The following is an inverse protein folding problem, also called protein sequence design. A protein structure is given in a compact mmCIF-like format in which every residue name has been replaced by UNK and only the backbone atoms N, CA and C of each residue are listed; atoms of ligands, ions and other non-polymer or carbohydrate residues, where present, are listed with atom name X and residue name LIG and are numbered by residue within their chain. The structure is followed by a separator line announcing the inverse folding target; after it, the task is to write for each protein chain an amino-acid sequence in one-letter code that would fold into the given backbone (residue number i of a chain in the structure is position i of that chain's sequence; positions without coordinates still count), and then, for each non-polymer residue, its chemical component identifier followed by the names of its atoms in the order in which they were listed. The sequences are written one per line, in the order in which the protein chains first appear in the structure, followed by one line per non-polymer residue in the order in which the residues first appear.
data_IF_312899891068
#
_entry.id   IF_312899891068
#
_cell.length_a   1.000
_cell.length_b   1.000
_cell.length_c   1.000
_cell.angle_alpha   90.00
_cell.angle_beta   90.00
_cell.angle_gamma   90.00
#
_symmetry.space_group_name_H-M   'P 1'
#
loop_
_entity.id
_entity.type
_entity.pdbx_description
1 polymer ?
#
# COMPACT_ATOMS: atom_id res chain seq x y z
N UNK A 1 -6.08 -3.57 22.57
CA UNK A 1 -6.39 -3.79 21.53
C UNK A 1 -8.43 -4.20 21.27
N UNK A 2 -9.37 -3.17 21.16
CA UNK A 2 -10.60 -3.80 20.91
C UNK A 2 -10.69 -4.73 20.26
N UNK A 3 -12.08 -5.45 20.46
CA UNK A 3 -12.45 -6.69 19.34
C UNK A 3 -12.40 -5.59 17.78
N UNK A 4 -13.32 -4.78 17.93
CA UNK A 4 -13.21 -4.16 16.68
C UNK A 4 -12.15 -3.85 15.94
N UNK A 5 -10.96 -3.77 16.87
CA UNK A 5 -9.31 -3.41 15.80
C UNK A 5 -9.11 -5.02 15.81
N UNK A 6 -9.65 -5.73 16.17
CA UNK A 6 -8.43 -7.33 16.10
C UNK A 6 -9.48 -7.63 14.70
N UNK A 7 -10.79 -7.61 14.98
CA UNK A 7 -11.60 -8.46 13.37
C UNK A 7 -11.10 -7.25 12.30
N UNK A 8 -10.64 -6.05 12.17
CA UNK A 8 -10.09 -4.79 11.31
C UNK A 8 -9.01 -5.52 10.68
N UNK A 9 -8.16 -6.03 11.92
CA UNK A 9 -6.89 -6.60 11.11
C UNK A 9 -7.16 -8.33 10.01
N UNK A 10 -8.09 -8.78 10.68
CA UNK A 10 -8.59 -9.95 10.43
C UNK A 10 -9.40 -9.72 8.42
N UNK A 11 -10.12 -8.68 8.63
CA UNK A 11 -10.43 -8.13 6.93
C UNK A 11 -9.63 -7.62 6.21
N UNK A 12 -8.21 -6.82 6.96
CA UNK A 12 -7.47 -6.56 6.08
C UNK A 12 -6.62 -7.68 5.28
N UNK A 13 -5.96 -8.09 6.12
CA UNK A 13 -5.37 -10.13 5.91
C UNK A 13 -6.01 -10.34 4.56
N UNK A 14 -7.65 -10.44 4.96
CA UNK A 14 -8.35 -11.28 3.71
C UNK A 14 -8.61 -10.26 2.37
N UNK A 15 -8.72 -9.40 2.61
CA UNK A 15 -8.57 -8.55 1.24
C UNK A 15 -7.55 -8.45 0.84
N UNK A 16 -6.00 -8.38 1.37
CA UNK A 16 -4.52 -8.67 0.44
C UNK A 16 -4.77 -10.11 0.09
N UNK A 17 -4.60 -10.59 0.73
CA UNK A 17 -4.99 -12.29 0.21
C UNK A 17 -6.31 -12.58 -1.24
N UNK A 18 -7.23 -12.23 -0.78
CA UNK A 18 -8.30 -12.12 -1.91
C UNK A 18 -7.63 -11.74 -3.17
N UNK A 19 -6.97 -9.94 -2.61
CA UNK A 19 -6.51 -9.28 -4.74
C UNK A 19 -5.41 -10.35 -4.77
N UNK A 20 -4.35 -10.65 -3.94
CA UNK A 20 -3.11 -11.53 -4.67
C UNK A 20 -3.73 -13.36 -5.43
N UNK A 21 -4.69 -13.43 -4.61
CA UNK A 21 -5.10 -14.61 -5.59
C UNK A 21 -6.28 -14.36 -6.22
N UNK A 22 -6.89 -13.70 -6.70
CA UNK A 22 -7.78 -13.03 -7.85
C UNK A 22 -7.24 -12.24 -9.39
N UNK A 23 -6.17 -11.57 -8.73
CA UNK A 23 -5.08 -10.96 -9.51
C UNK A 23 -4.15 -11.26 -10.23
N UNK A 24 -3.62 -10.81 -11.02
CA UNK A 24 -1.66 -11.17 -11.21
C UNK A 24 -0.57 -10.54 -10.73
N UNK A 25 -1.01 -9.99 -9.68
CA UNK A 25 -0.14 -8.88 -8.98
C UNK A 25 1.02 -9.82 -8.09
N UNK A 26 2.57 -9.35 -8.30
CA UNK A 26 3.38 -9.89 -7.43
C UNK A 26 3.73 -9.96 -6.34
N UNK A 27 2.80 -8.84 -5.44
CA UNK A 27 2.99 -8.11 -4.73
C UNK A 27 1.47 -7.57 -4.29
N UNK A 28 0.88 -7.38 -3.07
CA UNK A 28 -0.50 -6.63 -2.20
C UNK A 28 -0.03 -6.88 -1.15
N UNK A 29 -0.45 -5.26 -0.60
CA UNK A 29 0.09 -4.84 0.56
C UNK A 29 -0.95 -3.97 1.38
N UNK A 30 -0.74 -3.76 2.84
CA UNK A 30 -1.42 -2.34 3.17
C UNK A 30 -0.49 -2.29 4.46
N UNK A 31 -0.70 -0.69 4.07
CA UNK A 31 -0.31 0.00 5.47
C UNK A 31 -0.87 0.77 6.11
N UNK A 32 -0.78 0.64 7.08
CA UNK A 32 -1.84 1.84 8.34
C UNK A 32 -1.00 2.63 9.20
N UNK A 33 -2.06 3.69 8.96
CA UNK A 33 -1.37 4.48 10.28
C UNK A 33 -1.60 4.32 11.25
N UNK A 34 -0.47 5.17 12.22
CA UNK A 34 -1.07 4.92 13.94
C UNK A 34 -1.84 5.59 13.88
N UNK A 35 -2.89 5.77 15.38
CA UNK A 35 -3.95 6.63 15.27
C UNK A 35 -3.09 7.79 16.35
N UNK A 36 -1.98 7.40 17.14
CA UNK A 36 -1.53 7.93 18.09
C UNK A 36 -0.01 9.20 17.46
N UNK A 37 0.60 9.88 17.91
CA UNK A 37 1.65 10.30 17.89
C UNK A 37 2.92 9.37 17.80
N UNK A 38 3.56 9.28 16.95
CA UNK A 38 4.23 10.39 16.29
C UNK A 38 3.35 10.00 14.58
N UNK A 39 1.97 9.47 14.61
CA UNK A 39 1.39 8.50 13.20
C UNK A 39 2.22 7.85 11.98
N UNK A 40 2.77 7.03 12.56
CA UNK A 40 3.90 6.29 12.26
C UNK A 40 3.11 5.41 11.30
N UNK A 41 3.43 5.21 9.47
CA UNK A 41 2.57 4.38 8.51
C UNK A 41 3.84 3.17 8.66
N UNK A 42 3.17 1.85 8.41
CA UNK A 42 4.21 0.74 8.85
C UNK A 42 3.26 -0.01 7.64
N UNK A 43 3.73 -0.91 7.15
CA UNK A 43 3.47 -2.39 6.29
C UNK A 43 2.86 -3.52 7.08
N UNK A 44 1.41 -3.78 7.26
CA UNK A 44 1.31 -4.10 8.55
C UNK A 44 0.79 -5.81 7.80
N UNK A 45 -0.10 -5.62 6.85
CA UNK A 45 -0.36 -6.95 5.82
C UNK A 45 -0.08 -7.47 4.61
N UNK A 46 0.68 -8.65 4.26
CA UNK A 46 0.69 -8.18 2.40
C UNK A 46 0.83 -10.03 2.11
N UNK A 47 1.04 -9.86 0.93
CA UNK A 47 1.21 -10.93 0.12
C UNK A 47 1.83 -11.24 -0.52
N UNK A 48 2.43 -12.65 -1.32
CA UNK A 48 3.67 -12.36 -2.43
C UNK A 48 5.33 -11.89 -2.15
N UNK A 49 5.04 -11.04 -0.78
CA UNK A 49 6.29 -10.73 0.08
C UNK A 49 7.69 -11.41 -0.52
N UNK A 50 8.68 -11.24 -0.66
CA UNK A 50 10.33 -11.71 -1.09
C UNK A 50 10.95 -12.27 0.39
N UNK A 51 10.58 -11.14 1.58
CA UNK A 51 10.98 -11.64 2.86
C UNK A 51 10.17 -10.63 4.07
N UNK A 52 10.05 -10.94 4.79
CA UNK A 52 9.95 -10.27 6.16
C UNK A 52 10.28 -8.92 6.23
N UNK A 53 11.27 -8.00 5.34
CA UNK A 53 12.34 -6.80 5.81
C UNK A 53 11.38 -6.09 5.28
N UNK A 54 10.06 -5.93 4.66
CA UNK A 54 9.48 -4.94 4.75
C UNK A 54 8.51 -4.08 6.14
N UNK A 55 8.19 -5.10 7.08
CA UNK A 55 8.29 -4.49 8.24
C UNK A 55 9.18 -3.77 9.44
N UNK A 56 10.55 -3.86 8.99
CA UNK A 56 11.52 -2.56 9.46
C UNK A 56 10.93 -1.49 9.16
N UNK A 57 10.30 -0.85 7.60
CA UNK A 57 9.60 0.55 6.95
C UNK A 57 8.70 1.04 8.01
N UNK A 58 9.17 1.82 8.47
CA UNK A 58 8.40 3.02 9.22
C UNK A 58 8.47 4.41 8.49
N UNK A 59 7.25 4.69 8.04
CA UNK A 59 6.68 5.79 7.31
C UNK A 59 6.37 6.97 8.49
N UNK A 60 6.44 8.45 7.79
CA UNK A 60 5.90 9.72 7.95
C UNK A 60 4.51 9.67 7.11
N UNK A 61 3.95 10.87 7.32
CA UNK A 61 2.63 11.35 6.37
C UNK A 61 3.78 11.79 5.28
N UNK A 62 3.72 11.97 3.94
CA UNK A 62 4.21 12.41 2.99
C UNK A 62 5.94 11.85 2.37
N UNK A 63 6.00 10.77 3.31
CA UNK A 63 7.13 10.08 2.70
C UNK A 63 6.77 8.42 2.19
N UNK A 64 7.51 8.48 1.10
CA UNK A 64 7.29 7.00 0.24
C UNK A 64 5.95 7.26 -0.10
N UNK A 65 5.27 6.29 -1.06
CA UNK A 65 3.89 5.66 -1.72
C UNK A 65 3.55 5.76 -0.59
N UNK A 66 3.25 5.35 0.37
CA UNK A 66 1.70 5.29 1.44
C UNK A 66 2.07 6.58 2.10
N UNK A 67 2.81 6.98 2.91
CA UNK A 67 3.06 8.50 3.12
C UNK A 67 2.55 9.47 2.32
N UNK A 68 3.18 9.16 0.72
CA UNK A 68 2.16 10.30 -0.32
C UNK A 68 0.17 9.91 -0.30
N UNK A 69 0.06 9.30 -0.30
CA UNK A 69 -0.93 8.37 -0.55
C UNK A 69 -2.02 8.66 1.06
N UNK A 70 -1.37 8.78 2.32
CA UNK A 70 -1.96 8.82 3.34
C UNK A 70 -1.86 11.15 3.29
N UNK A 71 -1.27 11.43 2.81
CA UNK A 71 -1.32 13.27 2.86
C UNK A 71 -2.21 13.51 2.22
N UNK A 72 -1.95 12.50 0.82
CA UNK A 72 -3.04 13.42 -0.44
C UNK A 72 -3.92 13.05 -0.63
N UNK A 73 -4.67 11.97 0.30
CA UNK A 73 -5.69 11.20 0.10
C UNK A 73 -6.38 10.54 -1.42
N UNK A 74 -5.47 10.68 -2.49
CA UNK A 74 -5.38 10.42 -3.64
C UNK A 74 -4.57 9.09 -3.91
N UNK A 75 -5.22 8.25 -4.94
CA UNK A 75 -4.46 7.26 -5.23
C UNK A 75 -3.31 8.16 -6.25
N UNK A 76 -2.34 7.07 -6.32
CA UNK A 76 -1.08 7.21 -7.12
C UNK A 76 -0.65 5.66 -7.63
N UNK A 77 0.38 6.04 -8.96
CA UNK A 77 0.62 5.06 -9.86
C UNK A 77 1.82 5.33 -10.59
N UNK A 78 2.57 4.09 -10.45
CA UNK A 78 4.04 4.60 -11.28
C UNK A 78 4.61 3.36 -12.04
N UNK A 79 5.24 3.68 -13.24
CA UNK A 79 6.11 2.47 -14.13
C UNK A 79 7.60 3.05 -13.49
N UNK A 80 8.50 1.50 -13.71
CA UNK A 80 9.64 2.20 -13.88
C UNK A 80 10.56 2.66 -12.77
N UNK A 81 9.75 2.26 -12.05
CA UNK A 81 10.01 2.51 -10.23
C UNK A 81 11.87 2.07 -9.73
N UNK A 82 12.65 1.60 -10.42
CA UNK A 82 13.83 0.90 -10.66
C UNK A 82 14.91 2.50 -11.45
N UNK A 83 13.86 3.00 -12.60
CA UNK A 83 14.82 3.72 -13.53
C UNK A 83 15.68 5.13 -12.59
N UNK A 84 15.49 5.89 -11.56
CA UNK A 84 15.93 6.78 -11.14
C UNK A 84 16.68 6.88 -10.24
N UNK A 85 17.84 7.13 -10.49
CA UNK A 85 19.37 7.40 -9.34
C UNK A 85 19.79 8.76 -9.55
N UNK A 86 19.62 9.69 -8.97
CA UNK A 86 20.57 10.58 -8.32
C UNK A 86 20.07 11.94 -7.87
N UNK A 87 18.87 12.33 -7.85
CA UNK A 87 17.90 13.55 -7.04
C UNK A 87 16.75 13.47 -6.56
N UNK A 88 15.79 12.29 -6.99
CA UNK A 88 14.11 12.27 -6.52
C UNK A 88 14.20 11.37 -5.06
N UNK A 89 15.08 11.04 -4.34
CA UNK A 89 15.20 10.31 -3.49
C UNK A 89 13.95 10.57 -2.43
N UNK A 90 12.70 10.39 -2.66
CA UNK A 90 11.50 10.22 -1.42
C UNK A 90 11.05 8.90 -1.72
N UNK A 91 12.47 8.33 -1.25
CA UNK A 91 11.73 7.28 -0.24
C UNK A 91 10.90 5.90 -0.43
N UNK A 92 10.79 5.10 -2.03
CA UNK A 92 10.08 3.95 -1.90
C UNK A 92 10.32 2.28 -1.75
N UNK A 93 10.82 2.77 0.32
CA UNK A 93 11.89 1.56 0.53
C UNK A 93 11.08 0.27 -0.02
N UNK A 94 9.41 -0.05 -0.08
CA UNK A 94 8.93 -1.33 -0.39
C UNK A 94 8.93 -1.98 -2.05
N UNK A 95 9.27 -0.47 -2.76
CA UNK A 95 9.48 -0.89 -3.65
C UNK A 95 10.69 -1.77 -4.19
N UNK A 96 11.85 -1.02 -3.38
CA UNK A 96 13.47 -1.35 -3.44
C UNK A 96 13.30 -2.62 -2.50
N UNK A 97 12.47 -3.13 -1.48
CA UNK A 97 12.75 -4.19 -0.66
C UNK A 97 12.05 -5.55 -1.03
N UNK A 98 11.27 -5.02 -2.15
CA UNK A 98 10.11 -6.11 -2.91
C UNK A 98 10.67 -6.24 -4.57
N UNK A 99 11.92 -5.41 -4.85
CA UNK A 99 12.28 -5.53 -6.34
C UNK A 99 11.14 -5.14 -7.20
N UNK A 100 9.94 -4.15 -6.64
CA UNK A 100 8.73 -3.92 -7.69
C UNK A 100 9.25 -2.53 -8.66
N UNK A 101 8.87 -3.27 -9.90
CA UNK A 101 9.38 -2.43 -11.11
C UNK A 101 8.29 -1.04 -11.35
N UNK A 102 6.88 -1.51 -10.96
CA UNK A 102 6.09 -0.84 -11.01
C UNK A 102 4.77 -1.03 -9.72
N UNK A 103 3.98 -0.28 -9.56
CA UNK A 103 3.13 -0.07 -8.57
C UNK A 103 2.19 0.87 -8.77
N UNK A 104 0.88 0.69 -8.22
CA UNK A 104 -0.48 1.17 -7.79
C UNK A 104 -0.89 1.43 -6.76
N UNK A 105 -1.50 2.08 -5.69
CA UNK A 105 -1.66 2.29 -4.51
C UNK A 105 -2.86 3.19 -4.17
N UNK A 106 -3.80 3.27 -3.67
CA UNK A 106 -5.19 3.94 -3.01
C UNK A 106 -5.26 3.85 -1.77
N UNK A 107 -6.33 5.53 -1.47
CA UNK A 107 -6.14 5.59 0.02
C UNK A 107 -7.24 4.51 0.85
N UNK A 108 -6.96 4.12 2.01
CA UNK A 108 -8.18 3.42 2.73
C UNK A 108 -8.62 4.65 3.66
N UNK A 109 -10.08 4.69 3.41
CA UNK A 109 -10.50 5.55 4.38
C UNK A 109 -11.72 4.96 5.00
N UNK A 110 -11.46 5.73 6.58
CA UNK A 110 -12.50 5.48 7.51
C UNK A 110 -13.82 6.06 7.26
N UNK A 111 -14.94 5.07 7.27
CA UNK A 111 -16.50 5.64 7.30
C UNK A 111 -16.94 6.70 7.97
N UNK A 112 -16.64 6.66 9.09
CA UNK A 112 -17.02 7.75 9.96
C UNK A 112 -16.77 9.23 9.89
N UNK A 113 -14.78 9.26 9.55
CA UNK A 113 -14.95 10.66 9.77
C UNK A 113 -13.99 11.14 8.02
N UNK A 114 -14.32 9.93 7.41
CA UNK A 114 -13.72 10.19 5.53
C UNK A 114 -12.41 10.42 5.80
N UNK A 115 -11.37 10.37 7.03
CA UNK A 115 -10.26 10.34 7.13
C UNK A 115 -9.31 9.13 6.57
N UNK A 116 -7.78 9.37 5.65
CA UNK A 116 -7.25 8.43 5.24
C UNK A 116 -6.55 7.53 6.21
N UNK A 117 -6.53 6.48 6.51
CA UNK A 117 -6.09 5.71 7.77
C UNK A 117 -5.15 4.80 7.35
N UNK A 118 -4.81 4.47 6.30
CA UNK A 118 -4.05 3.62 5.57
C UNK A 118 -4.05 3.38 4.04
N UNK A 119 -3.61 2.95 3.59
CA UNK A 119 -2.96 2.51 1.40
C UNK A 119 -3.24 0.76 1.51
N UNK A 120 -3.78 0.67 0.18
CA UNK A 120 -3.44 -0.80 -0.51
C UNK A 120 -2.93 -0.27 -1.42
N UNK A 121 -1.82 -0.81 -1.58
CA UNK A 121 -0.73 -1.25 -2.38
C UNK A 121 -0.65 -2.18 -3.46
N UNK A 122 -0.04 -2.40 -4.75
CA UNK A 122 -0.36 -3.34 -5.75
C UNK A 122 1.01 -3.02 -6.00
N UNK A 123 1.67 -4.54 -6.23
CA UNK A 123 2.91 -4.06 -7.66
C UNK A 123 3.54 -5.33 -8.30
N UNK A 124 4.26 -4.70 -9.65
CA UNK A 124 4.35 -5.81 -10.18
C UNK A 124 6.50 -6.38 -9.98
N UNK A 125 7.15 -7.13 -10.27
CA UNK A 125 8.47 -7.58 -10.21
C UNK A 125 8.91 -7.58 -11.68
N UNK A 126 8.34 -7.69 -12.59
CA UNK A 126 8.24 -7.82 -14.26
C UNK A 126 8.31 -6.29 -14.74
N UNK A 127 8.28 -6.05 -16.21
CA UNK A 127 7.89 -4.57 -16.89
C UNK A 127 6.66 -4.67 -16.74
N UNK A 128 5.67 -5.25 -15.98
CA UNK A 128 4.11 -5.08 -16.48
C UNK A 128 3.59 -3.58 -16.34
N UNK A 129 3.08 -3.10 -16.80
CA UNK A 129 2.43 -1.74 -16.32
C UNK A 129 1.81 -1.55 -15.11
N UNK A 130 1.48 -0.31 -14.74
CA UNK A 130 0.32 0.21 -13.94
C UNK A 130 -0.51 1.12 -14.83
N UNK A 131 -1.46 1.49 -14.20
CA UNK A 131 -2.48 2.66 -14.75
C UNK A 131 -3.80 3.23 -13.79
N UNK A 132 -4.35 3.85 -14.31
CA UNK A 132 -5.44 4.45 -13.70
C UNK A 132 -6.71 2.98 -14.11
N UNK A 133 -6.27 2.21 -14.85
CA UNK A 133 -7.41 1.07 -14.51
C UNK A 133 -6.93 -0.18 -13.71
N UNK A 134 -5.63 -0.19 -13.49
CA UNK A 134 -5.39 -0.89 -12.32
C UNK A 134 -5.76 -0.12 -10.79
N UNK A 135 -5.64 1.28 -10.92
CA UNK A 135 -6.50 2.24 -9.73
C UNK A 135 -8.01 1.91 -9.37
N UNK A 136 -8.56 1.84 -10.96
CA UNK A 136 -9.94 1.62 -10.69
C UNK A 136 -10.37 0.22 -10.38
N UNK A 137 -9.68 -0.77 -10.40
CA UNK A 137 -9.77 -2.26 -10.07
C UNK A 137 -9.63 -2.51 -8.94
N UNK A 138 -8.38 -1.76 -7.88
CA UNK A 138 -8.46 -1.84 -6.91
C UNK A 138 -9.72 -1.25 -5.80
N UNK A 139 -9.99 -0.20 -6.73
CA UNK A 139 -10.87 1.00 -5.80
C UNK A 139 -12.32 0.14 -6.24
N UNK A 140 -12.39 -1.28 -6.44
CA UNK A 140 -14.11 -2.03 -6.69
C UNK A 140 -13.53 -3.17 -5.74
N UNK A 141 -12.73 -3.54 -5.06
CA UNK A 141 -12.37 -4.25 -3.99
C UNK A 141 -12.32 -4.10 -3.09
N UNK A 142 -12.67 -2.26 -2.52
CA UNK A 142 -12.82 -1.40 -1.39
C UNK A 142 -14.64 -1.05 -1.53
N UNK A 143 -15.09 -1.28 -2.62
CA UNK A 143 -16.35 -1.13 -2.31
C UNK A 143 -17.45 -2.37 -1.82
N UNK A 144 -16.61 -3.48 -2.39
CA UNK A 144 -16.87 -5.43 -1.71
C UNK A 144 -16.12 -5.47 -0.18
N UNK A 145 -15.87 -4.37 0.01
CA UNK A 145 -15.33 -4.65 1.61
C UNK A 145 -15.57 -3.80 2.25
#
# INVERSE_FOLDING_TARGET
MTLEEIDRQQDYQTLVDRIYRQDDFDFVGVALQAPTAPHAIKWLFVAGNQSEQFRKIVLRSGIGIAGLVVRTGKPFWKNELQQYTFSDEMYTPIAKIEALQSAAAIPLTSSRFHLVTGVLLVGYRSAQPVSDDTVSRLTQYLQAF
#
